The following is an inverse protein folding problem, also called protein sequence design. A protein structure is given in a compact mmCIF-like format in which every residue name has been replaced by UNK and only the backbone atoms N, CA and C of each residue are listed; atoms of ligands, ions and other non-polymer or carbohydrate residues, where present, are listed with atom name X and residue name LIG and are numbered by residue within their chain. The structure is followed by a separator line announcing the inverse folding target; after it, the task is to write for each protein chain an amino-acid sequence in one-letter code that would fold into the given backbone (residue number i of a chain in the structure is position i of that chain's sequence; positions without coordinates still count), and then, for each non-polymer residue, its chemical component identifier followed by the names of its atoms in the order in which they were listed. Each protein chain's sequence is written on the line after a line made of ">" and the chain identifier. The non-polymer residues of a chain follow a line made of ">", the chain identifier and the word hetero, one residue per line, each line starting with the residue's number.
data_IF_376588089577
#
_entry.id   IF_376588089577
#
_cell.length_a   1.000
_cell.length_b   1.000
_cell.length_c   1.000
_cell.angle_alpha   90.00
_cell.angle_beta   90.00
_cell.angle_gamma   90.00
#
_symmetry.space_group_name_H-M   'P 1'
#
loop_
_entity.id
_entity.type
_entity.pdbx_description
1 polymer ?
#
# COMPACT_ATOMS: atom_id res chain seq x y z
N UNK A 1 0.20 -12.99 -2.94
CA UNK A 1 -0.13 -11.61 -2.20
C UNK A 1 -0.75 -11.70 -0.80
N UNK A 2 -1.44 -12.92 -1.14
CA UNK A 2 -2.38 -13.74 0.29
C UNK A 2 -1.24 -13.80 1.42
N UNK A 3 -0.34 -14.85 0.91
CA UNK A 3 0.62 -15.51 1.65
C UNK A 3 1.70 -14.45 2.17
N UNK A 4 2.00 -13.06 1.44
CA UNK A 4 3.10 -11.90 1.99
C UNK A 4 1.85 -11.34 2.91
N UNK A 5 0.91 -10.71 3.18
CA UNK A 5 -0.03 -10.40 3.65
C UNK A 5 -0.63 -10.82 5.18
N UNK A 6 -0.60 -12.18 5.44
CA UNK A 6 -0.69 -12.50 6.16
C UNK A 6 0.46 -13.08 7.22
N UNK A 7 1.73 -12.73 6.89
CA UNK A 7 2.73 -12.77 7.73
C UNK A 7 3.31 -11.04 7.90
N UNK A 8 2.37 -10.42 7.34
CA UNK A 8 3.14 -8.60 7.54
C UNK A 8 2.30 -8.21 8.62
N UNK A 9 3.01 -7.45 9.52
CA UNK A 9 2.46 -6.35 10.82
C UNK A 9 1.50 -5.77 10.84
N UNK A 10 0.73 -5.24 9.37
CA UNK A 10 -0.13 -4.40 9.12
C UNK A 10 -1.28 -5.41 8.56
N UNK A 11 -1.26 -6.41 8.48
CA UNK A 11 -2.65 -7.42 7.68
C UNK A 11 -2.73 -9.03 7.98
N UNK A 12 -1.81 -9.11 9.21
CA UNK A 12 -1.66 -10.71 10.14
C UNK A 12 -2.80 -11.07 10.69
N UNK A 13 -3.33 -12.32 9.74
CA UNK A 13 -3.71 -13.42 9.95
C UNK A 13 -4.97 -12.91 8.42
N UNK A 14 -4.47 -11.78 8.17
CA UNK A 14 -6.11 -11.58 6.80
C UNK A 14 -6.56 -12.67 6.30
N UNK A 15 -8.14 -13.13 5.92
CA UNK A 15 -8.75 -14.10 5.61
C UNK A 15 -8.67 -13.93 3.51
N UNK A 16 -8.51 -14.95 2.53
CA UNK A 16 -7.95 -14.70 1.77
C UNK A 16 -9.03 -14.38 0.68
N UNK A 17 -10.32 -14.23 1.38
CA UNK A 17 -11.42 -13.80 0.64
C UNK A 17 -11.48 -12.08 0.55
N UNK A 18 -11.17 -11.91 2.17
CA UNK A 18 -10.93 -9.70 2.41
C UNK A 18 -10.19 -9.93 1.58
N UNK A 19 -8.91 -10.61 1.08
CA UNK A 19 -7.67 -10.08 0.19
C UNK A 19 -8.47 -9.68 -1.11
N UNK A 20 -8.76 -10.45 -1.50
CA UNK A 20 -9.68 -11.04 -2.96
C UNK A 20 -10.97 -9.89 -3.29
N UNK A 21 -11.82 -9.37 -2.33
CA UNK A 21 -12.69 -8.39 -2.53
C UNK A 21 -12.01 -7.29 -2.43
N UNK A 22 -10.55 -6.89 -1.41
CA UNK A 22 -9.49 -5.26 -1.40
C UNK A 22 -9.22 -5.48 -2.87
N UNK A 23 -8.44 -6.56 -3.42
CA UNK A 23 -8.15 -6.08 -4.49
C UNK A 23 -8.91 -5.83 -5.73
N UNK A 24 -10.39 -6.29 -5.90
CA UNK A 24 -10.95 -6.44 -6.48
C UNK A 24 -11.47 -4.35 -6.46
N UNK A 25 -11.84 -3.99 -5.21
CA UNK A 25 -11.81 -2.89 -5.03
C UNK A 25 -10.96 -2.18 -5.44
N UNK A 26 -9.59 -1.93 -5.58
CA UNK A 26 -8.25 -0.98 -5.88
C UNK A 26 -7.93 -0.84 -6.96
N UNK A 27 -6.61 0.17 -6.80
CA UNK A 27 -5.97 -0.09 -8.37
C UNK A 27 -5.09 -0.62 -7.35
N UNK A 28 -4.20 -1.44 -8.42
CA UNK A 28 -3.25 -2.32 -7.51
C UNK A 28 -1.87 -2.49 -8.68
N UNK A 29 -1.15 -2.77 -8.35
CA UNK A 29 0.25 -2.23 -8.92
C UNK A 29 1.06 -3.80 -8.64
N UNK A 30 1.30 -4.43 -10.11
CA UNK A 30 2.28 -5.63 -9.88
C UNK A 30 3.72 -5.92 -9.99
N UNK A 31 4.76 -5.80 -9.39
CA UNK A 31 6.30 -6.64 -10.10
C UNK A 31 6.63 -7.16 -10.49
N UNK A 32 7.13 -7.52 -11.38
CA UNK A 32 7.57 -8.81 -11.99
C UNK A 32 8.85 -8.71 -12.22
N UNK A 33 9.65 -10.54 -12.12
CA UNK A 33 10.84 -10.72 -12.65
C UNK A 33 10.49 -11.88 -13.37
N UNK A 34 10.76 -12.07 -14.75
CA UNK A 34 10.94 -13.27 -15.61
C UNK A 34 9.34 -13.83 -14.90
N UNK A 35 8.12 -13.76 -15.33
CA UNK A 35 7.26 -14.22 -15.24
C UNK A 35 6.20 -14.37 -13.24
N UNK A 36 6.98 -14.22 -12.54
CA UNK A 36 7.24 -14.12 -10.88
C UNK A 36 6.70 -12.63 -10.61
N UNK A 37 5.38 -12.52 -10.03
CA UNK A 37 5.27 -11.40 -9.34
C UNK A 37 5.99 -11.36 -7.79
N UNK A 38 6.93 -10.31 -7.89
CA UNK A 38 7.49 -10.24 -6.68
C UNK A 38 7.40 -8.49 -5.92
N UNK A 39 6.37 -7.91 -6.38
CA UNK A 39 6.15 -6.95 -5.55
C UNK A 39 4.49 -6.64 -5.73
N UNK A 40 4.38 -6.05 -4.94
CA UNK A 40 2.80 -5.48 -4.92
C UNK A 40 2.38 -3.83 -4.25
N UNK A 41 1.43 -3.37 -4.22
CA UNK A 41 1.19 -1.77 -3.79
C UNK A 41 -0.37 -1.86 -4.11
N UNK A 42 -0.96 -1.49 -3.67
CA UNK A 42 -2.95 -1.10 -3.49
C UNK A 42 -3.11 0.28 -3.01
N UNK A 43 -3.86 0.81 -4.17
CA UNK A 43 -4.12 2.50 -3.75
C UNK A 43 -5.88 2.29 -3.26
N UNK A 44 -6.06 2.49 -2.05
CA UNK A 44 -7.51 2.53 -2.30
C UNK A 44 -7.93 3.97 -2.69
N UNK A 45 -8.83 4.20 -3.93
CA UNK A 45 -9.33 5.44 -4.30
C UNK A 45 -10.72 5.31 -4.82
N UNK A 46 -10.90 6.79 -5.24
CA UNK A 46 -12.38 7.27 -6.08
C UNK A 46 -11.31 7.48 -7.36
N UNK A 47 -10.03 8.09 -7.74
CA UNK A 47 -10.06 8.12 -8.60
C UNK A 47 -9.54 9.68 -9.18
N UNK A 48 -10.09 10.67 -8.03
CA UNK A 48 -10.74 11.83 -8.30
C UNK A 48 -9.79 12.62 -7.46
N UNK A 49 -10.24 12.58 -5.63
CA UNK A 49 -10.05 12.93 -4.67
C UNK A 49 -9.12 12.34 -3.42
N UNK A 50 -9.45 11.41 -3.22
CA UNK A 50 -7.94 10.73 -2.47
C UNK A 50 -8.17 9.27 -2.66
N UNK A 51 -7.15 9.00 -1.99
CA UNK A 51 -5.96 7.91 -2.35
C UNK A 51 -5.15 7.39 -1.17
N UNK A 52 -5.76 6.25 -0.29
CA UNK A 52 -4.94 5.53 0.27
C UNK A 52 -3.68 4.51 -0.11
N UNK A 53 -2.36 4.85 0.20
CA UNK A 53 -1.70 3.65 -0.26
C UNK A 53 -1.32 2.74 0.74
N UNK A 54 -1.51 0.93 -0.28
CA UNK A 54 -1.60 0.03 1.22
C UNK A 54 -1.40 -1.24 0.58
N UNK A 55 -0.58 -2.09 1.38
CA UNK A 55 0.23 -3.49 1.25
C UNK A 55 0.73 -3.59 0.10
N UNK A 56 2.15 -2.51 0.17
CA UNK A 56 3.22 -2.12 -0.54
C UNK A 56 4.16 -3.28 0.00
N UNK A 57 4.76 -4.25 -0.91
CA UNK A 57 5.67 -4.79 -0.33
C UNK A 57 6.76 -5.33 -1.88
N UNK A 58 8.00 -5.60 -1.74
CA UNK A 58 8.74 -6.08 -2.46
C UNK A 58 9.29 -7.56 -1.76
N UNK A 59 9.74 -8.84 -2.17
CA UNK A 59 9.74 -10.12 -1.70
C UNK A 59 11.46 -9.73 -1.46
N UNK A 60 11.67 -9.96 -0.05
CA UNK A 60 12.56 -9.90 0.77
C UNK A 60 13.94 -10.70 -0.25
N UNK A 61 13.72 -11.73 -1.03
CA UNK A 61 15.04 -11.66 -2.29
C UNK A 61 15.38 -10.64 -3.29
N UNK A 62 14.26 -9.97 -3.65
CA UNK A 62 14.65 -8.77 -4.55
C UNK A 62 14.37 -7.58 -3.78
N UNK A 63 14.75 -7.20 -2.84
CA UNK A 63 15.25 -5.78 -2.35
C UNK A 63 16.36 -5.13 -2.14
N UNK A 64 16.59 -3.72 -2.43
CA UNK A 64 17.82 -3.80 -2.33
C UNK A 64 18.66 -3.12 -4.23
N UNK A 65 17.51 -3.19 -4.79
CA UNK A 65 17.61 -3.27 -6.29
C UNK A 65 16.92 -2.14 -6.75
N UNK A 66 16.13 -0.89 -5.93
CA UNK A 66 15.42 -0.13 -5.99
C UNK A 66 14.31 -0.26 -6.72
N UNK A 67 13.72 -1.42 -6.55
CA UNK A 67 12.18 -1.60 -7.06
C UNK A 67 11.40 -0.88 -6.92
N UNK A 68 11.40 -0.44 -5.08
CA UNK A 68 10.35 0.31 -4.39
C UNK A 68 10.84 1.51 -4.77
N UNK A 69 11.47 2.22 -5.32
CA UNK A 69 11.30 3.35 -6.04
C UNK A 69 11.02 3.61 -7.28
N UNK A 70 11.27 2.45 -8.01
CA UNK A 70 10.59 2.43 -9.36
C UNK A 70 9.50 2.53 -9.25
N UNK A 71 8.94 1.25 -8.59
CA UNK A 71 6.94 1.50 -7.96
C UNK A 71 6.66 2.37 -7.69
N UNK A 72 7.28 3.06 -7.06
CA UNK A 72 6.70 4.25 -6.47
C UNK A 72 6.63 5.58 -7.68
N UNK A 73 7.61 5.43 -8.36
CA UNK A 73 7.77 6.73 -9.59
C UNK A 73 6.45 6.14 -10.65
N UNK A 74 6.00 5.26 -10.91
CA UNK A 74 4.93 4.14 -11.38
C UNK A 74 3.73 4.88 -11.16
N UNK A 75 3.87 4.75 -9.60
CA UNK A 75 2.13 4.89 -8.76
C UNK A 75 2.05 6.40 -9.29
N UNK A 76 3.15 7.38 -8.54
CA UNK A 76 2.73 8.36 -8.34
C UNK A 76 2.47 9.15 -9.98
N UNK A 77 3.04 9.01 -10.97
CA UNK A 77 3.00 9.41 -12.18
C UNK A 77 1.55 8.68 -13.27
N UNK A 78 0.78 7.72 -12.36
CA UNK A 78 -0.20 7.07 -13.12
C UNK A 78 -1.30 7.51 -13.23
N UNK A 79 -2.00 7.66 -14.75
CA UNK A 79 -3.19 8.89 -14.80
C UNK A 79 -4.14 8.87 -14.16
N UNK A 80 -4.90 7.93 -13.15
CA UNK A 80 -5.77 7.93 -12.23
C UNK A 80 -5.40 8.43 -11.12
N UNK A 81 -4.07 8.80 -10.86
CA UNK A 81 -3.69 9.11 -9.82
C UNK A 81 -3.41 10.77 -9.88
N UNK A 82 -3.10 11.50 -11.02
CA UNK A 82 -3.63 12.49 -11.14
C UNK A 82 -4.93 13.75 -10.67
N UNK A 83 -4.31 14.61 -9.84
CA UNK A 83 -5.20 15.61 -9.66
C UNK A 83 -5.65 15.51 -8.14
N UNK A 84 -5.80 14.62 -7.65
CA UNK A 84 -5.81 13.72 -6.24
C UNK A 84 -5.45 15.14 -4.97
N UNK A 85 -6.76 15.38 -4.03
CA UNK A 85 -5.79 16.27 -2.86
C UNK A 85 -5.15 15.92 -2.23
N UNK A 86 -5.46 14.56 -1.70
CA UNK A 86 -4.42 13.86 -1.02
C UNK A 86 -4.53 12.64 -1.16
N UNK A 87 -3.37 12.27 -0.73
CA UNK A 87 -2.83 10.70 -0.52
C UNK A 87 -2.04 10.63 0.68
N UNK A 88 -2.65 9.38 0.90
CA UNK A 88 -2.02 8.75 2.72
C UNK A 88 -1.34 8.04 2.67
N UNK A 89 -0.47 7.32 3.62
CA UNK A 89 -0.09 6.30 3.57
C UNK A 89 0.42 6.22 5.30
N UNK A 90 0.20 4.95 5.98
CA UNK A 90 0.89 4.42 7.00
C UNK A 90 2.14 3.90 7.15
N UNK A 91 3.08 4.15 7.95
CA UNK A 91 4.35 2.93 7.34
C UNK A 91 4.95 3.24 9.57
N UNK A 92 5.55 2.20 9.57
CA UNK A 92 6.26 2.37 11.09
C UNK A 92 7.98 2.87 10.57
N UNK A 93 8.72 2.80 9.47
CA UNK A 93 9.74 2.18 9.46
C UNK A 93 10.11 3.10 7.75
N UNK A 94 9.30 2.99 7.15
CA UNK A 94 9.64 3.79 5.70
C UNK A 94 9.76 5.08 5.21
N UNK A 95 9.50 5.94 6.17
CA UNK A 95 9.51 7.32 5.75
C UNK A 95 9.90 8.36 4.95
N UNK A 96 11.13 7.50 5.06
CA UNK A 96 12.99 8.00 4.15
C UNK A 96 12.29 8.19 3.12
N UNK A 97 12.10 6.45 2.38
CA UNK A 97 11.80 6.38 1.12
C UNK A 97 10.53 7.12 0.90
N UNK A 98 9.46 7.02 1.66
CA UNK A 98 8.51 7.71 1.20
C UNK A 98 8.42 9.35 1.23
N UNK A 99 9.44 10.05 1.93
CA UNK A 99 9.55 11.47 1.72
C UNK A 99 10.44 11.61 0.21
N UNK A 100 10.92 10.92 0.11
CA UNK A 100 11.74 11.63 -1.59
C UNK A 100 10.95 11.06 -2.67
N UNK A 101 9.31 10.91 -2.39
CA UNK A 101 8.35 11.27 -3.22
C UNK A 101 7.31 12.37 -3.38
N UNK A 102 7.91 13.14 -1.99
CA UNK A 102 6.58 14.16 -1.73
C UNK A 102 5.43 13.86 -0.63
N UNK A 103 5.78 12.89 -0.14
CA UNK A 103 5.02 12.41 1.40
C UNK A 103 5.77 13.02 2.57
N UNK A 104 4.96 13.29 2.96
CA UNK A 104 5.23 14.65 4.61
C UNK A 104 4.35 13.76 5.50
N UNK A 105 4.63 13.88 7.07
CA UNK A 105 3.63 13.92 7.99
C UNK A 105 2.39 14.91 7.84
N UNK A 106 1.08 14.37 8.38
CA UNK A 106 -0.08 14.84 7.99
C UNK A 106 0.17 16.31 8.14
N UNK A 107 -0.15 17.17 7.78
CA UNK A 107 -0.59 18.94 8.56
C UNK A 107 -1.32 19.44 9.76
N UNK A 108 -2.53 18.41 9.37
CA UNK A 108 -2.92 18.73 11.03
C UNK A 108 -3.27 17.03 10.97
N UNK A 109 -2.16 16.30 11.74
CA UNK A 109 -2.64 14.76 12.08
C UNK A 109 -4.08 14.87 13.43
N UNK A 110 -4.36 15.86 13.95
CA UNK A 110 -4.82 15.99 14.42
C UNK A 110 -7.08 15.96 14.22
N UNK A 111 -6.56 16.15 13.31
CA UNK A 111 -8.05 15.67 12.64
C UNK A 111 -8.56 15.13 11.97
N UNK A 112 -6.88 13.94 12.04
CA UNK A 112 -7.67 12.37 11.68
C UNK A 112 -8.42 11.62 12.74
N UNK A 113 -8.82 10.41 12.34
CA UNK A 113 -9.72 9.71 13.65
C UNK A 113 -9.86 8.81 12.79
N UNK A 114 -9.78 7.82 13.47
CA UNK A 114 -9.80 6.00 13.41
C UNK A 114 -10.65 5.37 14.09
N UNK A 115 -11.61 4.52 13.14
CA UNK A 115 -12.40 3.09 13.81
C UNK A 115 -11.64 2.15 13.85
N UNK A 116 -10.74 1.61 14.55
CA UNK A 116 -9.96 0.72 14.39
C UNK A 116 -10.27 -0.56 14.73
N UNK A 117 -10.33 -1.98 14.60
CA UNK A 117 -10.64 -2.68 15.07
C UNK A 117 -9.55 -4.10 15.20
N UNK A 118 -8.18 -3.84 15.67
CA UNK A 118 -7.61 -4.35 15.65
C UNK A 118 -7.55 -6.27 15.46
N UNK A 119 -8.07 -6.71 16.45
CA UNK A 119 -8.71 -7.94 16.33
C UNK A 119 -9.32 -8.34 15.53
N UNK A 120 -10.08 -7.76 14.50
CA UNK A 120 -11.01 -8.24 13.71
C UNK A 120 -10.80 -9.53 12.87
N UNK A 121 -9.51 -9.93 12.60
CA UNK A 121 -8.87 -11.00 12.01
C UNK A 121 -8.79 -12.01 12.98
N UNK A 122 -8.84 -12.16 14.10
CA UNK A 122 -8.58 -13.64 15.10
C UNK A 122 -9.72 -13.81 15.24
N UNK A 123 -9.65 -15.13 14.59
CA UNK A 123 -10.70 -16.44 15.17
C UNK A 123 -10.92 -16.38 16.26
N UNK A 124 -12.20 -16.51 16.90
CA UNK A 124 -12.59 -16.55 18.18
C UNK A 124 -12.19 -17.79 18.86
#
# INVERSE_FOLDING_TARGET
>A
IHSYLLRSYWAENVPYDVVSKAIENSLCFGVFYKQSQIGFARLITDSATFAYLADVYILEEHRGKGLSKALMKTIIKHPQLQGLRRMVLATYDAHTLYEKFGFKQLTKPETFMELWKPEIYKTA
#
